data_IF_375372259106
#
_entry.id   IF_375372259106
#
_cell.length_a   1.000
_cell.length_b   1.000
_cell.length_c   1.000
_cell.angle_alpha   90.00
_cell.angle_beta   90.00
_cell.angle_gamma   90.00
#
_symmetry.space_group_name_H-M   'P 1'
#
loop_
_entity.id
_entity.type
_entity.pdbx_description
1 polymer ?
#
# COMPACT_ATOMS: atom_id res chain seq x y z
N UNK A 1 1.30 -4.30 5.72
CA UNK A 1 0.37 -3.48 5.84
C UNK A 1 0.22 -2.47 4.81
N UNK A 2 -1.34 -2.35 4.26
CA UNK A 2 -1.52 -1.03 3.15
C UNK A 2 -1.33 0.34 4.11
N UNK A 3 -0.86 0.33 5.00
CA UNK A 3 -1.20 1.56 5.45
C UNK A 3 0.01 2.92 5.07
N UNK A 4 1.07 2.52 4.77
CA UNK A 4 2.12 3.16 4.21
C UNK A 4 1.23 4.06 2.42
N UNK A 5 0.92 3.18 1.93
CA UNK A 5 0.05 3.03 0.53
C UNK A 5 -1.39 4.14 0.95
N UNK A 6 -2.34 3.93 1.74
CA UNK A 6 -3.21 4.80 2.22
C UNK A 6 -3.12 6.26 2.32
N UNK A 7 -2.05 6.54 3.33
CA UNK A 7 -1.52 7.76 3.66
C UNK A 7 -1.24 8.63 2.68
N UNK A 8 -0.43 8.04 2.36
CA UNK A 8 0.45 8.54 0.55
C UNK A 8 -0.76 9.00 -0.59
N UNK A 9 -1.26 8.36 -0.36
CA UNK A 9 -2.58 8.30 -1.27
C UNK A 9 -3.63 9.20 -0.87
N UNK A 10 -3.66 9.54 0.09
CA UNK A 10 -4.56 10.87 1.20
C UNK A 10 -3.74 11.74 0.73
N UNK A 11 -2.50 11.74 1.42
CA UNK A 11 -1.94 13.29 1.65
C UNK A 11 -1.53 13.96 -0.43
N UNK A 12 -1.73 12.96 -0.91
CA UNK A 12 -1.64 13.42 -2.99
C UNK A 12 -2.88 13.67 -3.25
N UNK A 13 -3.93 13.24 -2.94
CA UNK A 13 -5.57 13.52 -3.36
C UNK A 13 -6.52 14.32 -2.30
N UNK A 14 -6.00 14.40 -0.82
CA UNK A 14 -7.40 14.63 -0.15
C UNK A 14 -8.66 13.54 0.28
N UNK A 15 -8.79 12.31 -0.80
CA UNK A 15 -9.61 11.37 -1.21
C UNK A 15 -10.19 10.94 0.62
N UNK A 16 -10.66 11.50 1.57
CA UNK A 16 -10.93 10.83 3.01
C UNK A 16 -11.46 8.83 2.69
N UNK A 17 -11.75 8.70 1.49
CA UNK A 17 -12.13 7.35 1.53
C UNK A 17 -10.66 6.63 1.94
N UNK A 18 -9.74 7.40 1.65
CA UNK A 18 -8.24 6.25 1.86
C UNK A 18 -7.92 6.74 3.83
N UNK A 19 -8.96 7.83 4.49
CA UNK A 19 -8.46 7.88 5.81
C UNK A 19 -9.62 6.60 6.11
N UNK A 20 -10.78 6.47 5.51
CA UNK A 20 -11.65 5.18 6.38
C UNK A 20 -10.77 3.57 6.27
N UNK A 21 -10.29 3.41 4.58
CA UNK A 21 -9.08 2.67 4.48
C UNK A 21 -8.23 2.58 5.56
N UNK A 22 -7.45 3.68 5.92
CA UNK A 22 -6.39 3.47 6.82
C UNK A 22 -6.92 3.12 8.31
N UNK A 23 -8.18 3.86 8.73
CA UNK A 23 -8.90 3.72 10.48
C UNK A 23 -9.00 2.21 10.20
N UNK A 24 -9.51 1.49 9.08
CA UNK A 24 -10.03 -0.23 8.80
C UNK A 24 -8.72 -0.67 9.08
N UNK A 25 -7.22 -0.60 8.41
CA UNK A 25 -6.39 -1.39 8.86
C UNK A 25 -5.68 -1.01 10.31
N UNK A 26 -5.92 0.36 10.62
CA UNK A 26 -5.86 0.30 12.44
C UNK A 26 -6.10 -0.07 13.20
N UNK A 27 -7.49 -0.95 13.00
CA UNK A 27 -8.37 -1.82 13.91
C UNK A 27 -7.74 -2.94 13.95
N UNK A 28 -7.41 -3.36 12.30
CA UNK A 28 -6.84 -5.02 12.04
C UNK A 28 -5.33 -5.00 12.63
N UNK A 29 -4.81 -3.99 12.87
CA UNK A 29 -3.25 -3.69 13.53
C UNK A 29 -3.33 -3.83 14.56
N UNK A 30 -3.99 -3.09 15.61
CA UNK A 30 -4.51 -2.81 16.95
C UNK A 30 -4.96 -4.54 17.11
N UNK A 31 -5.92 -5.24 16.85
CA UNK A 31 -6.03 -6.48 17.56
C UNK A 31 -4.87 -7.01 17.14
N UNK A 32 -4.08 -7.16 16.66
CA UNK A 32 -2.86 -7.62 16.25
C UNK A 32 -2.09 -7.61 17.95
N UNK A 33 -1.58 -6.18 17.39
CA UNK A 33 -1.10 -5.58 18.56
C UNK A 33 -1.15 -6.27 20.18
N UNK A 34 -2.88 -6.39 20.29
CA UNK A 34 -3.15 -6.85 21.66
C UNK A 34 -2.46 -8.57 22.00
N UNK A 35 -2.53 -8.80 21.12
CA UNK A 35 -1.66 -10.18 21.18
C UNK A 35 -0.33 -10.37 21.28
N UNK A 36 0.68 -9.45 21.20
CA UNK A 36 1.84 -9.50 21.31
C UNK A 36 2.45 -9.46 22.59
N UNK A 37 3.71 -9.59 23.07
CA UNK A 37 4.29 -9.21 24.30
C UNK A 37 4.95 -8.01 24.42
N UNK A 38 4.60 -7.26 23.50
CA UNK A 38 4.89 -5.79 23.57
C UNK A 38 3.98 -5.03 23.27
N UNK A 39 2.73 -5.27 23.53
CA UNK A 39 1.60 -4.46 23.26
C UNK A 39 1.46 -3.16 23.60
N UNK A 40 1.91 -3.00 24.61
CA UNK A 40 2.06 -1.73 25.52
C UNK A 40 2.97 -0.47 24.74
N UNK A 41 4.42 -0.78 24.51
CA UNK A 41 5.11 -0.07 23.66
C UNK A 41 4.17 0.10 21.92
N UNK A 42 3.85 -0.70 21.15
CA UNK A 42 3.18 -0.76 20.29
C UNK A 42 2.20 -0.34 20.30
N UNK A 43 1.02 -0.08 21.12
CA UNK A 43 0.08 0.72 21.38
C UNK A 43 0.29 2.08 21.56
N UNK A 44 1.49 2.52 21.95
CA UNK A 44 2.01 3.76 22.36
C UNK A 44 2.77 4.71 20.72
N UNK A 45 3.48 3.97 19.81
CA UNK A 45 3.61 4.23 18.69
C UNK A 45 2.07 4.06 17.75
N UNK A 46 1.23 3.22 18.30
CA UNK A 46 -0.03 3.56 17.29
C UNK A 46 -0.56 4.73 18.01
N UNK A 47 -1.15 5.09 19.23
CA UNK A 47 -1.19 6.31 19.39
C UNK A 47 -0.63 7.55 18.70
N UNK A 48 0.88 7.63 18.86
CA UNK A 48 1.56 8.21 18.17
C UNK A 48 1.26 8.55 16.68
N UNK A 49 0.90 7.54 15.94
CA UNK A 49 0.93 7.91 14.39
C UNK A 49 -0.78 7.99 13.90
N UNK A 50 -1.58 8.06 14.78
CA UNK A 50 -2.93 8.65 14.94
C UNK A 50 -2.87 10.43 14.95
N UNK A 51 -2.07 10.48 16.16
CA UNK A 51 -1.57 11.93 16.43
C UNK A 51 -1.03 12.47 15.03
N UNK A 52 -0.11 12.28 14.47
CA UNK A 52 0.38 12.09 13.46
C UNK A 52 -0.70 12.69 12.05
N UNK A 53 -1.29 11.59 12.26
CA UNK A 53 -2.62 11.40 11.06
C UNK A 53 -3.31 12.65 11.54
N UNK A 54 -4.13 13.11 12.45
CA UNK A 54 -4.81 13.77 12.47
C UNK A 54 -4.39 15.60 11.94
N UNK A 55 -2.51 15.40 12.42
CA UNK A 55 -1.64 16.56 11.60
C UNK A 55 -1.75 16.70 10.12
N UNK A 56 -1.54 15.39 9.53
CA UNK A 56 -1.66 15.14 7.74
C UNK A 56 -3.49 15.65 7.62
N UNK A 57 -4.15 15.44 8.26
CA UNK A 57 -5.82 15.52 7.64
C UNK A 57 -5.63 17.37 8.60
N UNK A 58 -5.30 17.91 9.05
CA UNK A 58 -5.61 19.35 9.61
C UNK A 58 -4.44 20.13 8.65
N UNK A 59 -3.32 19.83 8.25
CA UNK A 59 -2.49 20.56 6.83
C UNK A 59 -2.87 20.44 5.72
N UNK A 60 -3.76 19.23 5.70
CA UNK A 60 -4.44 19.34 4.17
C UNK A 60 -5.49 19.98 4.08
N UNK A 61 -6.14 20.46 5.01
CA UNK A 61 -8.08 20.50 5.10
C UNK A 61 -7.43 22.45 5.41
N UNK A 62 -6.49 22.59 6.14
CA UNK A 62 -5.96 23.97 5.93
C UNK A 62 -4.98 24.80 5.07
N UNK A 63 -4.87 24.01 3.81
CA UNK A 63 -3.46 24.22 2.91
C UNK A 63 -2.78 24.51 3.32
N UNK A 64 -2.17 24.56 4.91
CA UNK A 64 -1.00 23.65 5.30
C UNK A 64 0.11 23.98 4.88
N UNK A 65 1.39 24.83 4.41
CA UNK A 65 2.58 24.46 4.21
C UNK A 65 3.34 23.43 4.70
N UNK A 66 3.03 22.91 5.59
CA UNK A 66 3.45 21.58 6.40
C UNK A 66 3.08 20.61 6.26
N UNK A 67 1.88 19.92 5.01
CA UNK A 67 1.54 19.09 5.03
C UNK A 67 2.21 18.16 4.31
N UNK A 68 3.24 18.01 3.61
CA UNK A 68 5.00 17.53 3.24
C UNK A 68 5.27 16.95 4.58
N UNK A 69 5.71 17.57 5.44
CA UNK A 69 6.28 17.40 7.06
C UNK A 69 5.33 16.66 7.46
N UNK A 70 4.42 16.89 7.71
CA UNK A 70 3.42 16.16 8.70
C UNK A 70 3.11 14.99 8.07
N UNK A 71 2.96 14.29 6.40
CA UNK A 71 3.45 13.38 6.03
C UNK A 71 4.06 12.54 6.34
N UNK A 72 5.69 12.81 5.61
CA UNK A 72 6.37 12.18 6.46
C UNK A 72 7.06 11.78 8.08
N UNK A 73 6.92 12.81 9.04
CA UNK A 73 6.52 12.29 10.37
C UNK A 73 5.86 10.91 10.43
N UNK A 74 4.44 11.69 9.86
CA UNK A 74 3.43 9.94 9.64
C UNK A 74 4.29 9.05 9.20
N UNK A 75 4.98 8.92 8.04
CA UNK A 75 5.57 7.66 7.71
C UNK A 75 6.85 7.18 8.09
N UNK A 76 7.50 7.69 9.20
CA UNK A 76 8.60 7.91 10.10
C UNK A 76 8.02 6.61 11.16
N UNK A 77 6.39 6.67 11.49
CA UNK A 77 6.31 6.42 12.65
C UNK A 77 5.54 4.70 12.26
N UNK A 78 4.77 4.78 11.11
CA UNK A 78 4.96 3.82 10.68
C UNK A 78 5.98 2.94 10.08
N UNK A 79 7.09 3.02 9.71
CA UNK A 79 8.21 1.85 9.62
C UNK A 79 8.45 1.38 10.77
N UNK A 80 8.59 1.83 12.11
CA UNK A 80 8.74 1.22 13.62
C UNK A 80 7.60 0.07 13.68
N UNK A 81 6.38 0.04 12.63
CA UNK A 81 5.50 -1.06 13.01
C UNK A 81 5.93 -2.21 12.16
N UNK A 82 6.44 -1.91 10.55
CA UNK A 82 6.90 -3.07 9.51
C UNK A 82 8.12 -3.31 10.03
N UNK A 83 9.01 -2.67 11.15
CA UNK A 83 10.23 -3.55 11.32
C UNK A 83 10.40 -4.54 12.46
N UNK A 84 9.06 -4.22 13.59
CA UNK A 84 8.68 -5.11 14.70
C UNK A 84 7.79 -6.63 13.80
N UNK A 85 6.57 -6.32 12.95
CA UNK A 85 5.97 -7.15 12.41
C UNK A 85 6.65 -8.03 11.52
N UNK A 86 7.43 -7.32 10.81
CA UNK A 86 7.97 -8.28 9.66
C UNK A 86 9.27 -9.15 9.98
N UNK A 87 9.85 -8.96 11.13
CA UNK A 87 10.86 -9.45 11.61
C UNK A 87 10.59 -10.24 12.08
N UNK A 88 9.32 -11.37 11.79
CA UNK A 88 9.20 -12.91 11.70
C UNK A 88 9.08 -13.75 10.30
N UNK A 89 9.48 -12.97 9.48
CA UNK A 89 8.88 -13.96 7.91
C UNK A 89 10.10 -14.00 6.30
N UNK A 90 10.91 -13.68 7.07
CA UNK A 90 11.96 -13.61 6.42
C UNK A 90 12.51 -14.86 5.51
N UNK A 91 11.75 -16.02 5.62
CA UNK A 91 12.48 -17.40 4.61
C UNK A 91 11.68 -17.84 3.57
N UNK A 92 9.99 -17.20 3.41
CA UNK A 92 9.55 -17.44 2.54
C UNK A 92 9.69 -16.51 1.07
N UNK A 93 9.44 -17.15 -0.40
CA UNK A 93 9.33 -16.38 -1.33
C UNK A 93 8.15 -15.34 -1.60
N UNK A 94 8.25 -14.54 -2.08
CA UNK A 94 6.89 -13.26 -1.08
C UNK A 94 5.73 -13.64 -2.05
N UNK A 95 4.44 -14.18 -1.58
CA UNK A 95 2.80 -14.55 -2.52
C UNK A 95 2.85 -13.46 -3.36
N UNK A 96 1.98 -13.66 -4.12
CA UNK A 96 1.25 -12.90 -5.24
C UNK A 96 0.58 -11.75 -4.28
N UNK A 97 -0.27 -11.83 -3.69
CA UNK A 97 -0.26 -10.65 -2.98
C UNK A 97 0.49 -9.78 -2.69
N UNK A 98 1.28 -10.08 -1.86
CA UNK A 98 2.49 -9.49 -1.54
C UNK A 98 3.53 -8.25 -2.78
N UNK A 99 3.71 -9.14 -3.72
CA UNK A 99 4.13 -8.53 -4.94
C UNK A 99 3.54 -7.28 -5.22
N UNK A 100 2.38 -7.65 -5.31
CA UNK A 100 1.12 -6.41 -5.54
C UNK A 100 0.94 -5.50 -4.43
N UNK A 101 0.99 -5.79 -3.51
CA UNK A 101 1.44 -4.67 -2.46
C UNK A 101 2.23 -3.90 -2.93
N UNK A 102 3.52 -4.44 -2.50
CA UNK A 102 4.60 -3.69 -3.25
C UNK A 102 4.66 -3.00 -4.03
N UNK A 103 4.22 -3.27 -5.26
CA UNK A 103 4.32 -2.51 -6.76
C UNK A 103 3.15 -1.52 -6.72
N UNK A 104 1.96 -1.62 -6.18
CA UNK A 104 1.49 -0.44 -5.82
C UNK A 104 1.72 0.47 -4.20
N UNK A 105 2.31 0.28 -3.54
CA UNK A 105 3.23 0.89 -2.76
C UNK A 105 4.32 2.05 -3.51
N UNK A 106 4.90 1.16 -4.21
CA UNK A 106 6.15 1.75 -4.81
C UNK A 106 5.59 2.82 -6.26
N UNK A 107 4.66 2.34 -6.93
CA UNK A 107 3.52 3.44 -7.49
C UNK A 107 3.26 4.50 -7.04
N UNK A 108 2.56 4.50 -5.78
CA UNK A 108 1.89 5.45 -5.33
C UNK A 108 3.23 6.22 -4.61
N UNK A 109 4.10 5.86 -4.37
CA UNK A 109 5.76 6.65 -3.59
C UNK A 109 6.10 7.46 -4.90
N UNK A 110 6.08 6.38 -6.28
CA UNK A 110 6.31 7.34 -7.40
C UNK A 110 5.66 8.72 -7.75
N UNK A 111 4.12 9.09 -8.04
CA UNK A 111 3.54 9.92 -8.02
C UNK A 111 3.33 10.56 -6.46
N UNK A 112 3.48 9.75 -5.65
CA UNK A 112 3.68 10.87 -4.60
C UNK A 112 5.10 11.71 -4.32
N UNK A 113 5.79 11.45 -4.98
CA UNK A 113 7.12 12.25 -4.86
C UNK A 113 7.51 13.48 -4.51
N UNK A 114 6.36 14.43 -4.75
CA UNK A 114 6.14 15.72 -3.90
C UNK A 114 6.34 15.30 -2.75
N UNK A 115 5.37 14.75 -1.82
CA UNK A 115 5.32 14.81 -0.70
C UNK A 115 6.86 13.98 0.10
N UNK A 116 7.30 13.46 -0.62
CA UNK A 116 8.61 12.88 -0.48
C UNK A 116 9.98 13.83 -0.58
N UNK A 117 11.23 13.74 0.22
CA UNK A 117 11.84 14.71 0.12
C UNK A 117 12.71 14.85 -1.05
N UNK A 118 13.07 13.22 -1.24
CA UNK A 118 13.93 12.83 -2.49
C UNK A 118 13.22 12.29 -3.49
N UNK A 119 13.63 12.49 -4.73
CA UNK A 119 13.11 11.39 -6.01
C UNK A 119 13.40 9.90 -5.35
N UNK A 120 12.43 8.84 -6.15
CA UNK A 120 12.65 7.45 -5.69
C UNK A 120 13.89 7.98 -6.31
N UNK A 121 15.16 6.92 -5.81
CA UNK A 121 16.47 6.18 -6.87
C UNK A 121 16.03 5.61 -7.70
N UNK A 122 16.49 5.61 -8.80
CA UNK A 122 16.72 5.10 -9.83
C UNK A 122 16.83 3.58 -10.20
N UNK A 123 17.41 2.80 -9.24
CA UNK A 123 17.25 1.58 -8.40
C UNK A 123 15.57 1.14 -7.70
N UNK A 124 14.98 2.07 -7.73
CA UNK A 124 13.96 1.59 -7.08
C UNK A 124 12.85 1.48 -8.36
N UNK A 125 13.06 2.18 -9.39
CA UNK A 125 12.51 2.00 -10.62
C UNK A 125 12.45 1.17 -11.64
N UNK A 126 14.15 0.32 -11.47
CA UNK A 126 14.26 -1.17 -12.01
C UNK A 126 13.51 -2.12 -11.36
N UNK A 127 13.34 -1.92 -10.05
CA UNK A 127 12.87 -2.99 -8.56
C UNK A 127 11.23 -3.12 -8.99
N UNK A 128 10.63 -1.94 -9.57
CA UNK A 128 9.46 -1.51 -9.74
C UNK A 128 9.35 -2.87 -11.62
N UNK A 129 10.11 -2.46 -11.98
CA UNK A 129 10.19 -3.76 -13.07
C UNK A 129 10.19 -4.77 -13.27
N UNK A 130 11.25 -5.11 -12.33
CA UNK A 130 11.32 -6.31 -11.95
C UNK A 130 10.20 -7.49 -11.08
N UNK A 131 9.58 -6.59 -9.99
CA UNK A 131 8.23 -7.00 -9.52
C UNK A 131 7.20 -6.64 -10.50
N UNK A 132 7.10 -6.12 -11.38
CA UNK A 132 5.85 -5.81 -12.17
C UNK A 132 6.13 -7.35 -13.46
N UNK A 133 7.62 -8.27 -13.47
CA UNK A 133 7.77 -9.13 -14.71
C UNK A 133 7.32 -10.56 -13.42
N UNK A 134 7.79 -10.29 -11.83
CA UNK A 134 7.69 -11.44 -10.84
C UNK A 134 6.15 -11.55 -10.64
N UNK A 135 5.24 -10.67 -10.83
CA UNK A 135 3.93 -10.73 -10.81
C UNK A 135 3.46 -11.28 -12.20
N UNK A 136 3.58 -10.80 -13.11
CA UNK A 136 3.43 -11.88 -14.58
C UNK A 136 3.84 -13.36 -14.79
N UNK A 137 5.12 -13.29 -14.28
CA UNK A 137 5.31 -15.25 -14.08
C UNK A 137 4.13 -15.49 -13.11
N UNK A 138 4.19 -14.96 -11.73
CA UNK A 138 2.58 -15.47 -10.81
C UNK A 138 1.77 -15.77 -11.32
N UNK A 139 1.57 -14.59 -12.01
CA UNK A 139 -0.36 -14.96 -12.98
C UNK A 139 -0.49 -16.04 -13.98
N UNK A 140 0.81 -15.95 -14.88
CA UNK A 140 0.74 -17.05 -15.57
C UNK A 140 0.76 -18.45 -14.75
N UNK A 141 1.30 -18.59 -14.24
CA UNK A 141 1.83 -20.08 -13.02
C UNK A 141 0.10 -20.30 -12.10
N UNK A 142 -0.69 -19.28 -12.48
CA UNK A 142 -2.08 -19.83 -11.61
C UNK A 142 -2.72 -21.01 -12.49
N UNK A 143 -3.33 -21.79 -12.07
CA UNK A 143 -4.49 -22.80 -12.57
C UNK A 143 -5.08 -22.18 -13.84
N UNK A 144 -5.26 -22.70 -15.13
CA UNK A 144 -6.16 -22.25 -16.47
C UNK A 144 -7.36 -22.82 -15.77
N UNK A 145 -8.28 -21.97 -15.68
CA UNK A 145 -9.63 -22.62 -15.46
C UNK A 145 -10.30 -22.30 -16.91
N UNK A 146 -11.26 -23.53 -17.59
CA UNK A 146 -12.47 -23.47 -18.59
C UNK A 146 -13.27 -22.02 -18.38
N UNK A 147 -13.86 -22.51 -17.05
CA UNK A 147 -14.95 -21.08 -16.81
C UNK A 147 -14.24 -19.69 -16.65
N UNK A 148 -14.47 -18.93 -17.93
CA UNK A 148 -13.99 -17.57 -17.74
C UNK A 148 -14.39 -16.77 -16.58
N UNK A 149 -15.28 -17.07 -16.08
CA UNK A 149 -15.80 -16.32 -14.50
C UNK A 149 -14.83 -16.84 -13.16
N UNK A 150 -13.83 -17.72 -13.77
CA UNK A 150 -13.36 -18.61 -12.25
C UNK A 150 -12.29 -17.10 -12.03
N UNK A 151 -12.00 -17.17 -10.76
CA UNK A 151 -10.92 -16.00 -10.08
C UNK A 151 -9.37 -15.67 -10.78
N UNK A 152 -8.55 -17.00 -10.92
CA UNK A 152 -7.72 -16.83 -12.04
C UNK A 152 -7.89 -15.84 -13.19
N UNK A 153 -9.30 -16.33 -13.82
CA UNK A 153 -9.41 -15.74 -15.51
C UNK A 153 -9.82 -13.75 -14.94
N UNK A 154 -10.14 -13.79 -13.68
CA UNK A 154 -10.24 -12.39 -13.38
C UNK A 154 -9.13 -11.79 -12.77
N UNK A 155 -8.09 -12.64 -12.21
CA UNK A 155 -7.16 -11.63 -11.61
C UNK A 155 -6.31 -11.23 -12.98
N UNK A 156 -6.11 -12.47 -13.87
CA UNK A 156 -5.50 -12.55 -15.41
C UNK A 156 -5.72 -11.03 -16.04
N UNK A 157 -7.52 -10.94 -15.91
CA UNK A 157 -7.80 -9.70 -16.84
C UNK A 157 -7.68 -8.68 -15.83
N UNK A 158 -8.04 -8.39 -15.10
CA UNK A 158 -7.40 -7.00 -14.04
C UNK A 158 -5.95 -6.73 -14.26
N UNK A 159 -4.67 -7.62 -14.08
CA UNK A 159 -3.37 -7.54 -14.65
C UNK A 159 -3.50 -7.16 -15.83
N UNK A 160 -4.05 -7.32 -16.86
CA UNK A 160 -3.91 -6.96 -18.02
C UNK A 160 -4.14 -5.41 -18.29
N UNK A 161 -5.19 -5.36 -17.87
CA UNK A 161 -5.57 -3.81 -17.91
C UNK A 161 -5.13 -3.26 -16.89
N UNK A 162 -4.21 -3.42 -15.84
CA UNK A 162 -3.97 -2.46 -15.25
C UNK A 162 -2.28 -2.09 -15.97
N UNK A 163 -1.55 -2.80 -16.84
CA UNK A 163 -0.63 -3.32 -17.48
C UNK A 163 -0.58 -1.99 -18.41
N UNK A 164 -2.07 -2.07 -19.32
CA UNK A 164 -2.42 -1.14 -20.67
C UNK A 164 -2.78 0.06 -19.58
N UNK A 165 -2.89 0.48 -18.89
CA UNK A 165 -3.89 1.36 -18.32
C UNK A 165 -2.30 2.35 -17.14
N UNK A 166 -1.61 1.52 -16.84
CA UNK A 166 -0.51 1.91 -15.95
C UNK A 166 0.68 3.10 -16.84
N UNK A 167 0.44 3.67 -18.02
CA UNK A 167 1.24 4.62 -18.59
C UNK A 167 1.12 5.80 -18.38
N UNK A 168 0.28 6.52 -17.58
CA UNK A 168 -0.18 7.80 -17.85
C UNK A 168 0.01 8.15 -16.07
N UNK A 169 0.31 9.43 -15.95
CA UNK A 169 1.15 10.22 -14.38
C UNK A 169 -0.38 10.06 -13.65
N UNK A 170 -1.01 9.53 -14.09
CA UNK A 170 -2.91 9.49 -13.50
C UNK A 170 -3.36 8.14 -12.56
N UNK A 171 -2.03 7.75 -12.14
CA UNK A 171 -1.80 6.31 -11.56
C UNK A 171 -2.64 6.58 -10.07
N UNK A 172 -2.59 7.88 -9.36
CA UNK A 172 -2.98 7.63 -8.29
C UNK A 172 -4.78 7.91 -7.68
N UNK A 173 -5.71 8.35 -8.52
CA UNK A 173 -7.12 8.21 -7.98
C UNK A 173 -7.66 7.40 -8.35
N UNK A 174 -7.93 6.55 -9.95
CA UNK A 174 -8.82 5.22 -9.95
C UNK A 174 -8.54 5.46 -11.44
N UNK A 175 -8.39 4.01 -11.99
CA UNK A 175 -8.70 2.70 -11.64
C UNK A 175 -7.61 1.92 -10.85
N UNK A 176 -6.41 2.42 -10.81
CA UNK A 176 -5.23 1.40 -10.78
C UNK A 176 -5.58 1.21 -8.86
N UNK A 177 -5.63 2.21 -8.21
CA UNK A 177 -5.77 1.69 -6.22
C UNK A 177 -6.94 0.45 -6.42
N UNK A 178 -8.28 0.79 -7.08
CA UNK A 178 -9.08 -0.11 -7.53
C UNK A 178 -9.14 -1.56 -7.72
N UNK A 179 -8.02 -1.64 -8.83
CA UNK A 179 -8.10 -2.74 -9.53
C UNK A 179 -6.96 -3.69 -8.47
N UNK A 180 -5.79 -3.17 -7.76
CA UNK A 180 -5.17 -3.28 -7.11
C UNK A 180 -6.05 -3.77 -5.49
N UNK A 181 -6.99 -3.00 -5.34
CA UNK A 181 -7.92 -3.86 -3.86
C UNK A 181 -8.73 -4.64 -4.47
N UNK A 182 -9.48 -4.66 -5.69
CA UNK A 182 -9.85 -5.84 -6.08
C UNK A 182 -9.37 -7.34 -6.23
N UNK A 183 -7.80 -7.39 -6.70
CA UNK A 183 -6.99 -8.79 -7.27
C UNK A 183 -6.95 -8.96 -5.81
N UNK A 184 -6.17 -8.06 -4.55
CA UNK A 184 -6.12 -8.38 -3.25
C UNK A 184 -7.36 -8.96 -2.80
N UNK A 185 -8.58 -8.34 -2.39
CA UNK A 185 -9.49 -9.06 -2.05
C UNK A 185 -9.99 -10.43 -2.57
N UNK A 186 -9.63 -10.85 -3.92
CA UNK A 186 -9.79 -12.26 -4.54
C UNK A 186 -8.63 -13.10 -4.09
N UNK A 187 -7.44 -12.69 -3.99
CA UNK A 187 -6.42 -13.54 -3.20
C UNK A 187 -6.65 -13.86 -1.50
N UNK A 188 -7.51 -12.93 -1.36
CA UNK A 188 -7.35 -13.21 0.16
C UNK A 188 -8.76 -14.34 0.57
N UNK A 189 -9.62 -14.93 -0.55
CA UNK A 189 -10.81 -15.50 -0.14
C UNK A 189 -10.78 -16.99 -0.98
N UNK A 190 -9.21 -17.59 -1.39
CA UNK A 190 -8.95 -18.36 -2.19
C UNK A 190 -7.58 -18.79 -1.87
#
# INVERSE_FOLDING_TARGET
>A
MDIDRYLLLYGSTGDERFLERLAQQGKLLQARITEEQNARILLDIWSLYQEQLAKVRQAFVNEETDLKKAVRQSLEVVRVFDDFVLGQEQQASPSLADNLRALALGKVRQASSHLLEKPLPEEDTGKLLTLSETIEAQMASLPTSVDPKSWQNDLRMRWHYLKTTMRDDALLRYPFNSQIEKMLATLSQH
#
